data_IF_576305457704
#
_entry.id   IF_576305457704
#
_cell.length_a   1.000
_cell.length_b   1.000
_cell.length_c   1.000
_cell.angle_alpha   90.00
_cell.angle_beta   90.00
_cell.angle_gamma   90.00
#
_symmetry.space_group_name_H-M   'P 1'
#
loop_
_entity.id
_entity.type
_entity.pdbx_description
1 polymer ?
#
# COMPACT_ATOMS: atom_id res chain seq x y z
N UNK A 1 -2.08 -9.71 -5.86
CA UNK A 1 -1.14 -8.53 -4.97
C UNK A 1 -0.88 -8.65 -3.48
N UNK A 2 0.38 -9.03 -3.20
CA UNK A 2 1.68 -9.01 -2.50
C UNK A 2 1.40 -7.61 -1.63
N UNK A 3 1.79 -7.68 -0.60
CA UNK A 3 1.49 -6.39 0.43
C UNK A 3 2.47 -6.68 1.78
N UNK A 4 3.25 -5.89 2.01
CA UNK A 4 3.96 -5.85 2.79
C UNK A 4 2.98 -5.11 4.20
N UNK A 5 3.32 -5.83 5.24
CA UNK A 5 2.49 -5.53 6.65
C UNK A 5 3.54 -5.79 7.96
N UNK A 6 3.52 -4.14 8.74
CA UNK A 6 4.45 -4.54 10.17
C UNK A 6 2.86 -4.42 10.71
N UNK A 7 3.06 -5.59 11.41
CA UNK A 7 1.94 -6.19 12.41
C UNK A 7 2.27 -5.49 13.37
N UNK A 8 1.21 -5.59 14.34
CA UNK A 8 0.99 -4.63 16.39
C UNK A 8 2.07 -5.30 16.83
N UNK A 9 2.63 -6.65 16.76
CA UNK A 9 3.88 -7.17 17.38
C UNK A 9 5.20 -6.85 17.01
N UNK A 10 5.19 -6.25 15.82
CA UNK A 10 6.14 -5.84 15.43
C UNK A 10 6.94 -6.48 14.08
N UNK A 11 6.30 -7.26 14.04
CA UNK A 11 6.72 -8.56 12.71
C UNK A 11 6.29 -7.54 11.45
N UNK A 12 7.06 -8.19 10.41
CA UNK A 12 6.82 -7.51 8.98
C UNK A 12 6.64 -8.55 8.10
N UNK A 13 5.21 -9.00 7.46
CA UNK A 13 5.39 -9.86 6.47
C UNK A 13 4.61 -9.53 5.16
N UNK A 14 5.15 -10.00 4.00
CA UNK A 14 4.29 -9.92 2.51
C UNK A 14 3.07 -11.34 3.22
N UNK A 15 2.05 -10.52 2.55
CA UNK A 15 0.60 -11.12 2.60
C UNK A 15 -0.36 -10.96 1.50
N UNK A 16 -1.40 -11.69 1.07
CA UNK A 16 -2.17 -11.55 -0.28
C UNK A 16 -2.92 -10.33 0.37
N UNK A 17 -3.57 -9.76 -0.81
CA UNK A 17 -4.64 -8.66 -0.66
C UNK A 17 -5.61 -9.09 -0.66
N UNK A 18 -6.10 -10.36 -1.01
CA UNK A 18 -7.34 -11.17 -0.28
C UNK A 18 -7.30 -11.90 1.28
N UNK A 19 -6.61 -11.90 1.69
CA UNK A 19 -6.41 -12.34 3.02
C UNK A 19 -6.91 -11.39 4.00
N UNK A 20 -6.53 -9.78 3.62
CA UNK A 20 -6.57 -9.13 4.78
C UNK A 20 -7.60 -7.62 4.55
N UNK A 21 -8.14 -7.33 5.35
CA UNK A 21 -9.47 -6.42 5.29
C UNK A 21 -9.29 -4.84 5.96
N UNK A 22 -9.27 -4.22 5.14
CA UNK A 22 -9.25 -2.41 6.28
C UNK A 22 -10.06 -2.53 7.08
N UNK A 23 -9.25 -2.04 7.82
CA UNK A 23 -10.38 -1.81 9.80
C UNK A 23 -11.34 -0.57 9.40
N UNK A 24 -11.52 -0.15 8.62
CA UNK A 24 -12.46 0.99 7.77
C UNK A 24 -13.57 0.50 6.86
N UNK A 25 -14.25 0.19 6.37
CA UNK A 25 -15.00 0.38 5.44
C UNK A 25 -15.28 1.19 4.16
N UNK A 26 -14.36 2.72 4.07
CA UNK A 26 -14.46 3.52 3.53
C UNK A 26 -13.04 3.65 3.07
N UNK A 27 -12.18 3.40 3.70
CA UNK A 27 -10.49 3.14 3.28
C UNK A 27 -10.52 2.06 2.21
N UNK A 28 -9.37 2.77 1.29
CA UNK A 28 -9.14 2.29 0.27
C UNK A 28 -7.66 1.01 0.94
N UNK A 29 -6.93 0.32 0.32
CA UNK A 29 -6.11 -0.55 0.68
C UNK A 29 -4.68 0.39 -0.26
N UNK A 30 -4.07 1.07 0.59
CA UNK A 30 -2.91 1.68 0.31
C UNK A 30 -1.61 1.94 1.26
N UNK A 31 -0.79 2.62 1.39
CA UNK A 31 0.69 2.77 2.19
C UNK A 31 -0.07 3.18 3.23
N UNK A 32 0.16 2.87 4.51
CA UNK A 32 -0.43 3.54 5.70
C UNK A 32 -1.96 3.07 6.18
N UNK A 33 -2.52 2.36 5.32
CA UNK A 33 -3.73 1.97 5.82
C UNK A 33 -3.59 1.04 6.54
N UNK A 34 -5.14 0.91 7.69
CA UNK A 34 -4.63 0.05 8.91
C UNK A 34 -5.97 -1.65 8.36
N UNK A 35 -5.33 -2.29 8.23
CA UNK A 35 -5.88 -3.60 7.64
C UNK A 35 -6.27 -4.31 9.17
N UNK A 36 -6.70 -5.52 9.15
CA UNK A 36 -7.05 -6.97 9.73
C UNK A 36 -7.21 -7.90 9.29
N UNK A 37 -6.17 -9.00 9.77
CA UNK A 37 -6.06 -10.64 9.25
C UNK A 37 -6.83 -11.58 10.17
N UNK A 38 -7.64 -12.40 9.40
CA UNK A 38 -8.29 -13.67 10.40
C UNK A 38 -7.34 -14.64 10.36
N UNK A 39 -6.96 -15.31 11.27
CA UNK A 39 -6.28 -16.27 11.44
C UNK A 39 -7.00 -17.64 12.18
N UNK A 40 -7.38 -18.39 11.27
CA UNK A 40 -8.37 -19.85 11.63
C UNK A 40 -7.63 -20.44 12.65
N UNK A 41 -6.12 -21.03 12.91
CA UNK A 41 -5.53 -21.88 13.80
C UNK A 41 -5.70 -21.04 15.54
N UNK A 42 -6.03 -19.92 15.47
CA UNK A 42 -5.80 -19.02 16.75
C UNK A 42 -7.47 -18.55 16.73
N UNK A 43 -8.12 -18.12 15.67
CA UNK A 43 -9.78 -17.83 15.67
C UNK A 43 -9.76 -16.56 16.04
N UNK A 44 -8.78 -15.27 15.76
CA UNK A 44 -8.50 -14.14 16.19
C UNK A 44 -8.23 -13.24 14.88
N UNK A 45 -8.26 -12.16 14.69
CA UNK A 45 -7.74 -11.09 14.33
C UNK A 45 -6.67 -10.46 14.71
N UNK A 46 -5.81 -10.09 13.44
CA UNK A 46 -4.19 -9.44 13.67
C UNK A 46 -4.56 -8.06 13.25
N UNK A 47 -3.87 -7.06 13.93
CA UNK A 47 -3.90 -6.01 13.19
C UNK A 47 -2.50 -5.45 12.65
N UNK A 48 -3.08 -4.86 11.77
CA UNK A 48 -1.57 -4.20 11.09
C UNK A 48 -1.17 -3.05 10.35
N UNK A 49 -0.36 -2.47 9.93
CA UNK A 49 -0.25 -1.69 8.90
C UNK A 49 0.29 -1.61 7.23
N UNK A 50 -0.24 -1.13 6.32
CA UNK A 50 0.72 -1.38 4.95
C UNK A 50 1.46 -0.41 4.89
N UNK A 51 2.95 -1.38 4.82
CA UNK A 51 3.56 -0.54 4.77
C UNK A 51 4.60 -0.33 2.78
N UNK A 52 4.24 -1.72 2.43
CA UNK A 52 4.32 -1.43 0.76
C UNK A 52 3.36 -2.08 -0.31
N UNK A 53 2.77 -2.07 -1.11
CA UNK A 53 2.08 -2.62 -2.26
C UNK A 53 2.98 -2.64 -3.34
N UNK A 54 3.13 -3.93 -3.38
CA UNK A 54 3.59 -3.93 -4.94
C UNK A 54 2.35 -3.51 -6.27
N UNK A 55 2.82 -2.48 -6.82
CA UNK A 55 2.37 -1.72 -7.74
C UNK A 55 2.42 -2.55 -8.70
N UNK A 56 1.71 -3.03 -9.58
CA UNK A 56 1.80 -3.23 -11.04
C UNK A 56 2.17 -1.78 -11.41
N UNK A 57 3.24 -1.87 -11.88
CA UNK A 57 4.21 -0.78 -12.52
C UNK A 57 3.85 -0.32 -13.90
N UNK A 58 2.89 0.32 -13.70
CA UNK A 58 1.93 1.54 -14.80
C UNK A 58 1.19 2.47 -13.91
N UNK A 59 1.63 2.71 -12.55
CA UNK A 59 1.17 4.67 -13.01
C UNK A 59 2.24 5.02 -13.61
N UNK A 60 1.05 5.39 -14.79
CA UNK A 60 1.48 6.46 -15.54
C UNK A 60 1.68 7.41 -14.77
N UNK A 61 3.34 7.51 -15.31
CA UNK A 61 4.02 8.89 -14.87
C UNK A 61 3.56 9.81 -15.95
N UNK A 62 2.42 10.49 -15.25
CA UNK A 62 1.94 11.76 -16.11
C UNK A 62 3.67 12.59 -15.86
N UNK A 63 4.61 12.13 -15.95
CA UNK A 63 5.38 12.68 -16.35
C UNK A 63 4.95 13.93 -17.25
N UNK A 64 5.21 14.85 -16.70
CA UNK A 64 4.82 16.18 -16.84
C UNK A 64 5.78 16.61 -17.52
N UNK A 65 5.04 16.48 -19.05
CA UNK A 65 6.06 16.69 -20.13
C UNK A 65 5.91 18.27 -19.93
N UNK A 66 7.05 18.95 -19.37
CA UNK A 66 7.23 20.32 -19.47
C UNK A 66 7.27 20.45 -20.96
N UNK A 67 6.68 21.17 -21.68
CA UNK A 67 7.19 21.26 -23.45
C UNK A 67 8.16 21.93 -23.39
N UNK A 68 9.58 21.50 -23.84
CA UNK A 68 11.02 22.56 -23.61
C UNK A 68 11.09 23.93 -24.10
N UNK A 69 10.07 24.74 -24.61
CA UNK A 69 9.63 25.83 -24.75
C UNK A 69 9.05 26.55 -23.59
N UNK A 70 8.97 25.65 -22.68
CA UNK A 70 8.77 26.18 -21.10
C UNK A 70 10.17 26.25 -20.53
N UNK A 71 10.89 26.31 -20.57
CA UNK A 71 12.58 26.03 -20.26
C UNK A 71 12.38 27.74 -20.49
N UNK A 72 12.37 28.49 -19.97
CA UNK A 72 12.98 30.09 -19.63
C UNK A 72 14.39 30.00 -18.82
N UNK A 73 14.96 30.31 -19.71
CA UNK A 73 16.27 30.74 -19.87
C UNK A 73 16.93 31.81 -17.87
N UNK A 74 17.80 31.34 -17.39
CA UNK A 74 18.72 32.24 -16.31
C UNK A 74 20.67 31.65 -17.04
N UNK A 75 21.01 31.68 -17.61
CA UNK A 75 22.44 31.90 -17.54
C UNK A 75 23.03 32.04 -18.93
#
# INVERSE_FOLDING_TARGET
>A
MDILVKWSDGTENIVSSSQIQCVNKFDSLKKGAHIKMYWKPENKFYFGVVIAIEDDCFSSDSESNIPLAMLRKDL
#
